data_IF_125377609171
#
_entry.id   IF_125377609171
#
_cell.length_a   1.000
_cell.length_b   1.000
_cell.length_c   1.000
_cell.angle_alpha   90.00
_cell.angle_beta   90.00
_cell.angle_gamma   90.00
#
_symmetry.space_group_name_H-M   'P 1'
#
loop_
_entity.id
_entity.type
_entity.pdbx_description
1 polymer ?
#
# COMPACT_ATOMS: atom_id res chain seq x y z
N UNK A 1 -3.88 6.00 -15.25
CA UNK A 1 -3.40 7.03 -14.04
C UNK A 1 -2.21 6.30 -13.26
N UNK A 2 -1.12 6.47 -13.27
CA UNK A 2 -0.06 5.63 -12.60
C UNK A 2 0.27 6.47 -10.92
N UNK A 3 0.16 5.58 -10.24
CA UNK A 3 0.14 5.66 -9.01
C UNK A 3 0.48 4.27 -7.42
N UNK A 4 0.35 4.42 -6.63
CA UNK A 4 0.43 3.73 -5.69
C UNK A 4 -0.92 3.17 -5.07
N UNK A 5 -1.15 1.81 -4.65
CA UNK A 5 -1.72 1.25 -3.91
C UNK A 5 -1.67 1.17 -2.61
N UNK A 6 -1.90 0.44 -1.41
CA UNK A 6 -1.97 0.22 -0.07
C UNK A 6 -3.64 -0.39 -0.34
N UNK A 7 -3.28 -1.94 -0.20
CA UNK A 7 -4.25 -2.64 0.17
C UNK A 7 -4.26 -3.51 2.06
N UNK A 8 -5.01 -3.74 2.63
CA UNK A 8 -5.32 -4.59 3.91
C UNK A 8 -6.04 -5.54 4.03
N UNK A 9 -5.26 -6.54 4.32
CA UNK A 9 -6.30 -7.84 4.64
C UNK A 9 -6.37 -8.08 6.22
N UNK A 10 -7.77 -7.57 6.79
CA UNK A 10 -8.22 -7.56 7.33
C UNK A 10 -7.79 -8.65 8.56
N UNK A 11 -8.28 -9.90 8.10
CA UNK A 11 -7.79 -11.37 8.49
C UNK A 11 -6.67 -11.36 9.53
N UNK A 12 -5.55 -10.91 9.28
CA UNK A 12 -4.28 -10.61 9.78
C UNK A 12 -3.86 -9.48 11.03
N UNK A 13 -5.10 -8.87 10.83
CA UNK A 13 -4.69 -7.58 11.65
C UNK A 13 -4.32 -8.09 12.99
N UNK A 14 -3.44 -7.27 13.78
CA UNK A 14 -3.03 -8.26 15.24
C UNK A 14 -2.65 -6.76 16.10
N UNK A 15 -3.34 -7.45 17.57
CA UNK A 15 -2.96 -5.99 18.49
C UNK A 15 -3.27 -4.49 18.27
N UNK A 16 -4.04 -4.39 17.54
CA UNK A 16 -4.47 -3.00 16.97
C UNK A 16 -3.50 -2.15 15.82
N UNK A 17 -2.34 -3.54 15.24
CA UNK A 17 -1.91 -3.09 13.90
C UNK A 17 -2.64 -3.35 12.81
N UNK A 18 -2.75 -3.10 11.58
CA UNK A 18 -3.37 -3.20 10.37
C UNK A 18 -2.03 -4.07 9.41
N UNK A 19 -2.55 -4.90 9.12
CA UNK A 19 -1.69 -5.97 8.09
C UNK A 19 -1.80 -5.62 6.71
N UNK A 20 -1.13 -4.43 5.84
CA UNK A 20 -1.01 -4.00 4.76
C UNK A 20 0.49 -4.16 3.67
N UNK A 21 -0.69 -4.02 2.86
CA UNK A 21 1.00 -4.09 1.40
C UNK A 21 1.03 -3.33 0.32
N UNK A 22 2.01 -2.43 0.37
CA UNK A 22 2.46 -1.21 -0.28
C UNK A 22 2.56 -1.69 -2.27
N UNK A 23 1.97 -1.62 -3.33
CA UNK A 23 2.10 -1.88 -4.35
C UNK A 23 2.08 -0.54 -5.29
N UNK A 24 2.36 -0.65 -6.91
CA UNK A 24 2.73 0.53 -7.41
C UNK A 24 2.14 0.11 -9.15
N UNK A 25 1.48 0.86 -9.72
CA UNK A 25 1.13 0.71 -11.08
C UNK A 25 2.00 1.86 -11.72
N UNK A 26 2.39 1.59 -13.19
CA UNK A 26 3.27 2.82 -14.07
C UNK A 26 2.39 3.17 -15.07
N UNK A 27 1.43 2.54 -15.31
CA UNK A 27 0.53 3.22 -16.28
C UNK A 27 -0.94 3.27 -15.44
N UNK A 28 -1.48 2.23 -14.81
CA UNK A 28 -3.50 2.50 -14.51
C UNK A 28 -3.08 1.72 -13.07
N UNK A 29 -3.58 2.43 -11.81
CA UNK A 29 -3.20 1.55 -10.53
C UNK A 29 -4.76 1.47 -10.26
N UNK A 30 -6.12 1.72 -10.71
CA UNK A 30 -7.40 1.33 -11.16
C UNK A 30 -7.34 0.15 -11.08
N UNK A 31 -7.12 0.33 -12.22
CA UNK A 31 -6.93 -1.10 -13.13
C UNK A 31 -5.99 -2.53 -12.39
N UNK A 32 -4.81 -2.20 -11.88
CA UNK A 32 -4.32 -2.98 -11.28
C UNK A 32 -4.87 -3.46 -9.82
N UNK A 33 -5.75 -2.73 -9.47
CA UNK A 33 -6.48 -3.25 -8.36
C UNK A 33 -7.40 -3.75 -8.79
N UNK A 34 -8.05 -3.10 -9.74
CA UNK A 34 -9.27 -4.51 -10.56
C UNK A 34 -8.47 -5.79 -10.68
N UNK A 35 -7.53 -5.95 -11.41
CA UNK A 35 -6.73 -6.98 -11.49
C UNK A 35 -6.31 -8.25 -10.30
N UNK A 36 -5.88 -7.27 -9.55
CA UNK A 36 -5.48 -8.16 -8.04
C UNK A 36 -6.96 -8.57 -6.90
N UNK A 37 -8.07 -7.85 -6.92
CA UNK A 37 -9.00 -8.14 -6.81
C UNK A 37 -10.13 -9.60 -7.21
N UNK A 38 -9.88 -9.60 -8.88
CA UNK A 38 -10.05 -10.50 -10.26
C UNK A 38 -9.20 -11.76 -9.48
N UNK A 39 -7.85 -11.70 -9.20
CA UNK A 39 -6.96 -12.42 -8.76
C UNK A 39 -7.29 -13.30 -7.36
N UNK A 40 -7.70 -12.58 -6.58
CA UNK A 40 -8.32 -13.20 -5.09
C UNK A 40 -9.19 -13.43 -5.26
N UNK A 41 -10.19 -13.26 -5.90
CA UNK A 41 -11.62 -14.05 -6.23
C UNK A 41 -11.44 -15.15 -7.08
N UNK A 42 -10.55 -15.67 -7.65
CA UNK A 42 -10.37 -16.88 -8.38
C UNK A 42 -9.55 -17.56 -7.14
N UNK A 43 -8.37 -17.26 -6.01
CA UNK A 43 -8.03 -18.09 -5.50
C UNK A 43 -9.07 -17.74 -4.36
N UNK A 44 -10.21 -18.01 -4.05
CA UNK A 44 -10.97 -17.57 -3.09
C UNK A 44 -10.82 -16.79 -1.98
N UNK A 45 -9.97 -15.56 -2.04
CA UNK A 45 -9.10 -15.29 -0.93
C UNK A 45 -9.55 -13.81 -0.68
N UNK A 46 -10.83 -13.60 -1.60
CA UNK A 46 -11.23 -11.98 -1.50
C UNK A 46 -11.75 -11.28 -0.51
N UNK A 47 -12.47 -11.73 0.96
CA UNK A 47 -13.09 -11.20 1.63
C UNK A 47 -12.78 -10.53 2.64
N UNK A 48 -11.12 -10.37 2.84
CA UNK A 48 -10.75 -9.63 3.94
C UNK A 48 -9.90 -9.02 3.29
N UNK A 49 -9.90 -8.79 1.54
CA UNK A 49 -8.92 -7.83 1.37
C UNK A 49 -9.56 -6.40 0.68
N UNK A 50 -9.23 -5.29 1.11
CA UNK A 50 -9.67 -4.04 0.84
C UNK A 50 -8.58 -2.97 0.31
N UNK A 51 -8.92 -2.28 -0.48
CA UNK A 51 -8.20 -1.38 -0.71
C UNK A 51 -8.15 0.01 0.29
N UNK A 52 -7.28 0.68 0.69
CA UNK A 52 -6.91 1.09 1.87
C UNK A 52 -6.95 2.78 1.51
N UNK A 53 -5.87 2.50 0.73
CA UNK A 53 -5.26 3.93 -0.14
C UNK A 53 -5.04 3.81 -1.57
N UNK A 54 -5.44 5.02 -2.35
CA UNK A 54 -4.44 4.94 -3.83
C UNK A 54 -4.05 6.43 -3.86
N UNK A 55 -2.48 6.55 -4.40
CA UNK A 55 -2.04 7.47 -4.14
C UNK A 55 -1.59 7.99 -5.49
N UNK A 56 -1.92 8.54 -6.38
CA UNK A 56 -2.11 9.14 -7.69
C UNK A 56 -0.71 9.84 -8.17
N UNK A 57 0.29 9.39 -8.63
CA UNK A 57 1.72 10.07 -8.99
C UNK A 57 2.22 9.88 -10.31
N UNK A 58 3.16 10.86 -10.74
CA UNK A 58 3.92 10.90 -11.98
C UNK A 58 4.95 9.66 -12.10
N UNK A 59 5.22 9.65 -10.38
CA UNK A 59 6.31 8.89 -10.55
C UNK A 59 6.62 7.51 -9.54
N UNK A 60 5.96 6.77 -9.62
CA UNK A 60 5.64 5.61 -8.92
C UNK A 60 6.76 4.55 -8.15
N UNK A 61 7.23 4.47 -9.14
CA UNK A 61 8.68 3.84 -8.70
C UNK A 61 8.63 4.17 -7.38
N UNK A 62 9.67 5.77 -7.71
CA UNK A 62 9.94 6.60 -6.62
C UNK A 62 9.75 6.53 -5.42
N UNK A 63 8.02 6.65 -5.64
CA UNK A 63 7.42 7.06 -4.47
C UNK A 63 6.81 5.56 -3.54
N UNK A 64 7.13 4.99 -4.61
CA UNK A 64 6.89 3.12 -3.64
C UNK A 64 8.31 3.09 -2.79
N UNK A 65 9.67 3.18 -3.82
CA UNK A 65 10.80 2.92 -2.78
C UNK A 65 10.67 4.02 -1.15
N UNK A 66 10.24 5.02 -1.25
CA UNK A 66 10.22 6.08 -0.62
C UNK A 66 9.35 5.70 0.94
N UNK A 67 8.07 5.15 0.44
CA UNK A 67 7.15 4.47 1.28
C UNK A 67 7.67 3.43 2.00
N UNK A 68 8.26 2.54 1.10
CA UNK A 68 9.13 1.31 1.43
C UNK A 68 10.13 1.57 2.78
N UNK A 69 10.62 2.45 2.38
CA UNK A 69 11.68 2.87 3.48
C UNK A 69 10.96 3.68 4.57
N UNK A 70 10.30 4.23 4.72
CA UNK A 70 9.37 5.13 6.10
C UNK A 70 8.60 3.69 6.64
N UNK A 71 8.46 2.88 5.88
CA UNK A 71 7.68 1.69 6.40
C UNK A 71 8.59 0.59 6.99
N UNK A 72 9.48 0.55 6.86
CA UNK A 72 11.12 -0.43 6.99
C UNK A 72 10.49 -1.33 8.44
N UNK A 73 10.56 -0.41 9.28
CA UNK A 73 10.32 -1.02 10.76
C UNK A 73 9.07 -1.66 11.05
N UNK A 74 8.33 -1.58 10.42
CA UNK A 74 7.13 -2.87 10.28
C UNK A 74 6.83 -3.70 9.15
N UNK A 75 7.90 -3.70 8.72
CA UNK A 75 8.13 -5.03 7.62
C UNK A 75 7.95 -6.28 8.40
N UNK A 76 7.00 -7.18 7.93
CA UNK A 76 7.09 -8.60 8.29
C UNK A 76 8.04 -9.32 7.48
N UNK A 77 8.80 -9.56 8.23
CA UNK A 77 10.00 -10.90 7.87
C UNK A 77 10.47 -10.13 6.72
N UNK A 78 10.77 -10.81 5.30
CA UNK A 78 11.48 -10.48 3.97
C UNK A 78 10.25 -9.82 2.88
N UNK A 79 8.59 -10.45 3.44
CA UNK A 79 7.76 -10.09 2.48
C UNK A 79 7.04 -8.84 2.14
N UNK A 80 6.09 -8.63 1.00
CA UNK A 80 6.05 -7.07 1.14
C UNK A 80 5.19 -6.30 1.68
N UNK A 81 4.47 -6.94 3.17
CA UNK A 81 3.31 -7.04 3.35
C UNK A 81 4.40 -6.03 4.99
N UNK A 82 3.53 -5.43 5.44
CA UNK A 82 3.38 -4.36 7.29
C UNK A 82 2.70 -4.64 7.77
N UNK A 83 3.10 -4.61 9.27
CA UNK A 83 2.18 -4.78 10.17
C UNK A 83 2.02 -3.30 11.00
N UNK A 84 1.19 -2.49 10.85
CA UNK A 84 1.39 -1.07 11.74
C UNK A 84 -0.12 -0.26 11.97
N UNK A 85 -0.30 0.29 13.05
CA UNK A 85 -1.25 0.82 13.21
C UNK A 85 -1.81 2.20 12.21
N UNK A 86 -3.21 2.15 12.37
CA UNK A 86 -4.02 2.94 11.31
C UNK A 86 -2.82 4.68 11.95
N UNK A 87 -3.22 5.13 12.82
CA UNK A 87 -2.11 6.75 13.78
C UNK A 87 -0.66 5.90 12.71
N UNK A 88 0.03 5.46 13.04
CA UNK A 88 1.34 5.51 12.25
C UNK A 88 1.27 5.48 10.63
N UNK A 89 0.44 5.00 10.12
CA UNK A 89 0.34 4.85 8.78
C UNK A 89 -0.35 5.96 8.31
N UNK A 90 -0.96 7.06 8.89
CA UNK A 90 -1.17 8.03 8.58
C UNK A 90 -0.08 9.45 8.88
N UNK A 91 0.60 8.89 9.83
CA UNK A 91 1.70 10.08 10.20
C UNK A 91 2.77 9.78 8.97
N UNK A 92 3.20 8.22 8.54
CA UNK A 92 3.87 8.14 7.24
C UNK A 92 3.75 8.92 6.05
N UNK A 93 1.98 8.72 5.82
CA UNK A 93 1.56 9.23 4.28
C UNK A 93 1.84 10.69 4.66
N UNK A 94 1.29 11.51 5.58
CA UNK A 94 1.56 12.53 5.73
C UNK A 94 3.24 12.93 5.52
N UNK A 95 4.36 12.41 5.66
CA UNK A 95 5.62 12.31 5.61
C UNK A 95 5.60 12.68 4.07
N UNK A 96 5.21 11.34 3.19
CA UNK A 96 5.61 10.83 1.89
C UNK A 96 4.60 12.01 0.97
N UNK A 97 3.77 12.85 1.27
CA UNK A 97 2.75 13.87 0.91
C UNK A 97 3.93 14.99 0.49
N UNK A 98 4.85 15.40 1.99
CA UNK A 98 5.57 16.53 1.79
C UNK A 98 6.36 16.26 1.05
N UNK A 99 7.00 14.78 1.01
CA UNK A 99 8.16 14.95 0.04
C UNK A 99 7.89 14.75 -1.06
N UNK A 100 6.33 14.22 -1.76
CA UNK A 100 5.68 14.34 -3.01
C UNK A 100 6.00 15.88 -3.62
N UNK A 101 5.47 16.66 -2.85
CA UNK A 101 5.81 18.14 -3.19
C UNK A 101 7.24 18.52 -3.78
N UNK A 102 8.35 17.86 -3.46
CA UNK A 102 9.30 18.01 -4.49
C UNK A 102 9.82 17.46 -4.90
N UNK A 103 8.52 16.63 -6.13
CA UNK A 103 9.41 15.89 -6.92
C UNK A 103 7.83 16.39 -8.48
N UNK A 104 7.18 17.39 -7.78
CA UNK A 104 6.35 17.64 -8.74
C UNK A 104 7.14 19.12 -9.66
#
# INVERSE_FOLDING_TARGET
>A
MSGIYIIEDSSRNKNGNIFIKVGMSKVDVNKRIETIKKNLHLCGMNSNIKVKYIIPCSQPLKVEQLLHKLLKIYRVGTSEWHLISEDKLEEKLIILNGELYRYK
#
